data_IF_324757882912
#
_entry.id   IF_324757882912
#
_cell.length_a   1.000
_cell.length_b   1.000
_cell.length_c   1.000
_cell.angle_alpha   90.00
_cell.angle_beta   90.00
_cell.angle_gamma   90.00
#
_symmetry.space_group_name_H-M   'P 1'
#
loop_
_entity.id
_entity.type
_entity.pdbx_description
1 polymer ?
#
# COMPACT_ATOMS: atom_id res chain seq x y z
N UNK A 1 8.72 20.29 15.86
CA UNK A 1 9.58 19.38 15.38
C UNK A 1 8.70 18.78 14.48
N UNK A 2 9.36 18.70 12.56
CA UNK A 2 9.02 17.52 11.93
C UNK A 2 9.79 16.24 12.66
N UNK A 3 9.02 15.14 12.23
CA UNK A 3 9.22 14.00 12.10
C UNK A 3 9.82 13.23 10.89
N UNK A 4 10.91 12.41 11.21
CA UNK A 4 11.87 11.87 9.82
C UNK A 4 11.44 9.89 10.55
N UNK A 5 10.96 9.59 9.37
CA UNK A 5 10.74 8.13 9.69
C UNK A 5 11.37 7.56 8.29
N UNK A 6 12.45 6.60 8.84
CA UNK A 6 12.99 5.64 8.20
C UNK A 6 13.27 4.21 7.90
N UNK A 7 12.67 3.76 7.49
CA UNK A 7 12.41 2.08 7.54
C UNK A 7 11.19 0.82 7.59
N UNK A 8 10.87 0.43 8.62
CA UNK A 8 9.46 -0.58 8.16
C UNK A 8 8.55 -0.46 9.48
N UNK A 9 7.35 0.67 9.50
CA UNK A 9 6.78 1.01 10.72
C UNK A 9 5.58 -0.02 10.74
N UNK A 10 5.42 -0.76 11.80
CA UNK A 10 4.82 -1.60 12.21
C UNK A 10 3.60 -1.45 13.17
N UNK A 11 2.43 -1.70 13.57
CA UNK A 11 1.27 -1.93 13.96
C UNK A 11 0.86 -2.96 14.31
N UNK A 12 0.53 -2.58 15.70
CA UNK A 12 0.40 -3.38 16.65
C UNK A 12 -1.14 -3.76 17.36
N UNK A 13 -1.93 -4.94 17.13
CA UNK A 13 -3.19 -4.58 16.81
C UNK A 13 -4.02 -6.28 17.85
N UNK A 14 -5.00 -5.92 18.43
CA UNK A 14 -5.92 -6.31 19.20
C UNK A 14 -6.89 -7.27 18.13
N UNK A 15 -7.29 -8.35 17.59
CA UNK A 15 -8.61 -7.63 17.05
C UNK A 15 -9.62 -9.56 17.08
N UNK A 16 -10.36 -9.74 16.67
CA UNK A 16 -10.49 -10.62 16.32
C UNK A 16 -12.11 -10.50 15.24
N UNK A 17 -12.34 -11.85 14.57
CA UNK A 17 -12.50 -11.99 13.07
C UNK A 17 -14.45 -13.26 13.24
N UNK A 18 -15.38 -12.70 12.85
CA UNK A 18 -16.35 -13.08 12.29
C UNK A 18 -16.65 -14.93 11.66
N UNK A 19 -15.25 -14.56 10.69
CA UNK A 19 -15.26 -15.83 9.47
C UNK A 19 -13.93 -16.59 9.83
N UNK A 20 -13.49 -17.66 9.51
CA UNK A 20 -12.09 -18.25 10.06
C UNK A 20 -11.04 -17.63 8.76
N UNK A 21 -12.20 -17.11 7.76
CA UNK A 21 -10.53 -16.43 6.40
C UNK A 21 -10.84 -14.97 6.83
N UNK A 22 -9.54 -14.08 7.46
CA UNK A 22 -9.63 -13.00 7.39
C UNK A 22 -8.54 -11.94 7.03
N UNK A 23 -8.35 -11.19 6.88
CA UNK A 23 -7.51 -10.04 6.42
C UNK A 23 -7.91 -8.78 7.27
N UNK A 24 -6.24 -7.88 7.66
CA UNK A 24 -6.47 -6.79 7.81
C UNK A 24 -5.28 -5.73 7.25
N UNK A 25 -6.52 -4.81 6.83
CA UNK A 25 -5.25 -3.55 6.27
C UNK A 25 -5.36 -2.53 7.03
N UNK A 26 -3.52 -2.29 6.78
CA UNK A 26 -3.41 -0.77 7.51
C UNK A 26 -2.92 0.34 6.74
N UNK A 27 -3.30 1.50 6.42
CA UNK A 27 -2.83 2.52 5.87
C UNK A 27 -2.20 3.37 6.95
N UNK A 28 -0.84 3.80 6.86
CA UNK A 28 -0.37 5.35 7.49
C UNK A 28 -0.32 6.34 6.79
N UNK A 29 -1.06 7.00 7.07
CA UNK A 29 -1.19 8.97 6.44
C UNK A 29 -0.97 9.83 7.17
N UNK A 30 0.20 10.69 6.75
CA UNK A 30 0.44 12.36 6.82
C UNK A 30 -0.54 13.20 6.75
N UNK A 31 -1.91 13.58 7.66
CA UNK A 31 -2.79 14.82 7.58
C UNK A 31 -2.20 15.94 7.80
N UNK A 32 -2.04 17.06 6.71
CA UNK A 32 -1.76 18.42 6.81
C UNK A 32 -3.15 19.09 7.58
N UNK A 33 -2.52 20.60 8.18
CA UNK A 33 -3.71 21.03 8.94
C UNK A 33 -4.95 21.23 7.92
N UNK A 34 -4.63 21.28 6.52
CA UNK A 34 -5.60 21.87 5.78
C UNK A 34 -6.61 20.70 4.65
N UNK A 35 -6.23 19.45 5.98
CA UNK A 35 -7.03 18.08 5.80
C UNK A 35 -6.27 16.97 4.70
N UNK A 36 -5.56 17.69 3.81
CA UNK A 36 -4.84 16.87 2.78
C UNK A 36 -4.06 15.95 3.26
N UNK A 37 -4.33 14.37 2.64
CA UNK A 37 -3.56 13.34 3.63
C UNK A 37 -2.76 12.15 2.30
N UNK A 38 -1.49 12.82 2.68
CA UNK A 38 -0.49 11.89 2.19
C UNK A 38 -0.47 10.27 2.74
N UNK A 39 -0.35 9.20 1.48
CA UNK A 39 0.14 8.17 1.89
C UNK A 39 1.24 7.75 2.67
N UNK A 40 2.21 7.29 3.88
CA UNK A 40 3.36 6.93 4.02
C UNK A 40 3.87 5.57 4.11
N UNK A 41 2.71 5.01 4.37
CA UNK A 41 3.00 3.56 4.00
C UNK A 41 1.74 2.70 4.73
N UNK A 42 1.61 1.44 4.07
CA UNK A 42 1.09 0.67 4.01
C UNK A 42 1.21 -1.03 4.02
N UNK A 43 0.26 -1.54 4.60
CA UNK A 43 0.53 -3.42 4.93
C UNK A 43 -0.68 -3.93 5.05
N UNK A 44 -0.83 -5.20 4.84
CA UNK A 44 -1.90 -6.02 4.57
C UNK A 44 -1.09 -7.50 5.41
N UNK A 45 -2.18 -8.20 5.94
CA UNK A 45 -1.87 -9.43 7.07
C UNK A 45 -3.01 -10.21 6.70
N UNK A 46 -3.01 -11.38 6.03
CA UNK A 46 -3.91 -12.39 6.30
C UNK A 46 -3.52 -12.62 7.66
N UNK A 47 -4.79 -13.15 8.12
CA UNK A 47 -5.07 -13.19 9.56
C UNK A 47 -4.51 -14.67 9.77
N UNK A 48 -4.93 -16.20 8.84
CA UNK A 48 -4.51 -16.96 8.78
C UNK A 48 -2.88 -17.38 8.27
N UNK A 49 -2.30 -16.21 8.09
CA UNK A 49 -0.71 -16.59 8.06
C UNK A 49 -0.23 -15.28 9.01
N UNK A 50 -1.07 -15.19 10.47
CA UNK A 50 -0.60 -14.49 11.43
C UNK A 50 0.64 -14.76 12.39
N UNK A 51 0.94 -16.62 12.11
CA UNK A 51 2.17 -16.61 12.65
C UNK A 51 2.67 -17.75 11.47
N UNK A 52 2.72 -18.04 10.93
CA UNK A 52 3.50 -18.79 9.47
C UNK A 52 3.14 -18.45 8.28
N UNK A 53 4.06 -18.13 7.50
CA UNK A 53 3.77 -17.63 6.11
C UNK A 53 3.88 -19.23 5.17
N UNK A 54 4.03 -20.02 5.97
CA UNK A 54 4.19 -21.65 5.49
C UNK A 54 3.28 -22.26 5.46
N UNK A 55 2.69 -22.16 6.79
CA UNK A 55 1.33 -23.10 7.45
C UNK A 55 0.37 -21.80 7.76
N UNK A 56 -0.50 -21.92 7.00
CA UNK A 56 -1.98 -20.94 7.50
C UNK A 56 -2.78 -21.74 8.32
N UNK A 57 -3.21 -20.72 9.19
CA UNK A 57 -4.25 -21.78 10.70
C UNK A 57 -5.05 -20.61 10.05
N UNK A 58 -6.38 -21.08 10.51
CA UNK A 58 -8.04 -20.64 10.41
C UNK A 58 -7.82 -19.57 11.36
N UNK A 59 -8.32 -18.59 11.25
CA UNK A 59 -8.86 -17.94 12.66
C UNK A 59 -10.32 -18.59 13.47
N UNK A 60 -10.13 -18.55 14.76
CA UNK A 60 -11.34 -18.97 15.28
C UNK A 60 -12.42 -18.14 15.45
N UNK A 61 -13.43 -17.73 14.96
CA UNK A 61 -14.72 -17.30 15.03
C UNK A 61 -14.71 -16.34 15.88
N UNK A 62 -14.76 -15.08 16.37
CA UNK A 62 -14.64 -14.20 18.04
C UNK A 62 -13.60 -14.27 18.86
N UNK A 63 -12.73 -15.13 18.35
CA UNK A 63 -11.23 -14.92 19.45
C UNK A 63 -10.48 -14.07 18.85
N UNK A 64 -10.33 -13.40 20.21
CA UNK A 64 -9.02 -12.15 20.13
C UNK A 64 -7.72 -12.58 19.85
N UNK A 65 -7.27 -11.87 19.25
CA UNK A 65 -5.56 -11.98 18.89
C UNK A 65 -4.63 -11.38 18.97
N UNK A 66 -3.69 -10.78 19.09
CA UNK A 66 -2.62 -10.12 19.35
C UNK A 66 -2.26 -10.25 17.74
N UNK A 67 -1.81 -9.31 16.70
CA UNK A 67 -1.20 -9.48 15.73
C UNK A 67 -0.39 -8.13 15.50
N UNK A 68 0.53 -7.82 14.55
CA UNK A 68 1.73 -7.35 13.90
C UNK A 68 1.21 -7.36 12.82
N UNK A 69 1.51 -6.15 12.13
CA UNK A 69 1.23 -5.53 10.49
C UNK A 69 2.27 -4.95 10.41
N UNK A 70 3.28 -5.16 9.40
CA UNK A 70 4.23 -4.66 8.72
C UNK A 70 3.80 -3.68 7.71
N UNK A 71 4.15 -2.94 8.04
CA UNK A 71 4.14 -1.81 6.90
C UNK A 71 5.04 -1.67 5.47
N UNK A 72 4.99 -1.30 4.63
CA UNK A 72 6.00 -1.01 3.19
C UNK A 72 7.00 -0.08 3.89
N UNK A 73 8.33 -0.81 3.44
CA UNK A 73 9.47 0.61 4.31
C UNK A 73 9.25 1.84 3.36
N UNK A 74 9.77 3.13 4.42
CA UNK A 74 9.18 4.18 3.83
C UNK A 74 10.23 5.12 4.50
N UNK A 75 10.75 6.43 3.54
CA UNK A 75 11.58 7.33 3.91
C UNK A 75 11.20 8.67 4.09
N UNK A 76 10.72 9.43 4.55
CA UNK A 76 9.33 10.43 4.86
C UNK A 76 9.88 11.36 5.82
N UNK A 77 9.13 12.45 5.58
CA UNK A 77 10.22 13.91 6.17
C UNK A 77 8.64 14.24 6.43
N UNK A 78 7.45 13.89 7.93
CA UNK A 78 6.34 14.19 8.07
C UNK A 78 6.75 16.17 8.58
N UNK A 79 6.21 17.08 8.12
CA UNK A 79 6.56 18.14 8.40
C UNK A 79 5.34 18.94 10.36
N UNK A 80 5.86 19.60 10.80
CA UNK A 80 5.72 19.97 11.74
C UNK A 80 3.73 20.10 11.72
N UNK A 81 3.48 20.43 12.63
CA UNK A 81 1.57 20.37 12.47
C UNK A 81 1.27 19.15 11.68
N UNK A 82 1.44 18.17 11.20
CA UNK A 82 0.57 17.09 10.86
C UNK A 82 0.75 15.98 11.78
N UNK A 83 -0.49 15.64 11.15
CA UNK A 83 -0.77 14.04 11.98
C UNK A 83 -0.82 13.06 11.64
N UNK A 84 0.02 12.01 12.28
CA UNK A 84 -0.33 10.83 11.73
C UNK A 84 -2.11 10.03 11.82
N UNK A 85 -2.01 9.49 10.83
CA UNK A 85 -3.66 8.60 10.68
C UNK A 85 -3.27 7.28 10.24
N UNK A 86 -3.70 6.45 11.41
CA UNK A 86 -3.86 5.08 10.66
C UNK A 86 -5.18 5.08 10.16
N UNK A 87 -5.41 4.13 9.33
CA UNK A 87 -6.82 3.33 9.17
C UNK A 87 -6.80 1.93 8.89
N UNK A 88 -7.93 1.37 9.43
CA UNK A 88 -7.85 -0.11 9.45
C UNK A 88 -9.08 -0.51 8.48
N UNK A 89 -8.95 -1.51 7.65
CA UNK A 89 -9.94 -1.96 6.70
C UNK A 89 -9.60 -3.58 7.06
N UNK A 90 -11.10 -4.35 6.63
CA UNK A 90 -10.86 -5.91 6.21
C UNK A 90 -10.59 -6.30 4.82
N UNK A 91 -10.49 -5.31 4.38
CA UNK A 91 -10.14 -5.05 2.53
C UNK A 91 -9.17 -4.39 2.27
N UNK A 92 -8.84 -4.67 0.80
CA UNK A 92 -7.65 -3.81 0.51
C UNK A 92 -7.56 -4.01 -1.08
N UNK A 93 -8.85 -4.14 -1.48
CA UNK A 93 -8.82 -4.23 -2.67
C UNK A 93 -8.72 -3.19 -3.74
N UNK A 94 -8.06 -3.11 -5.08
CA UNK A 94 -7.32 -3.70 -5.86
C UNK A 94 -6.08 -4.38 -5.65
N UNK A 95 -5.50 -4.15 -4.44
CA UNK A 95 -4.43 -4.25 -3.91
C UNK A 95 -4.03 -5.99 -3.15
N UNK A 96 -5.05 -6.55 -2.88
CA UNK A 96 -5.62 -8.03 -2.40
C UNK A 96 -6.83 -8.06 -2.96
N UNK A 97 -7.33 -9.28 -3.14
CA UNK A 97 -8.58 -10.03 -3.23
C UNK A 97 -9.09 -9.63 -2.17
N UNK A 98 -10.43 -9.41 -1.55
CA UNK A 98 -10.86 -9.77 -0.65
C UNK A 98 -11.09 -10.84 0.31
N UNK A 99 -11.60 -11.20 1.35
CA UNK A 99 -11.83 -12.69 1.91
C UNK A 99 -13.04 -13.18 1.06
N UNK A 100 -13.18 -14.57 0.45
CA UNK A 100 -14.45 -14.94 -0.21
C UNK A 100 -15.62 -14.72 0.89
N UNK A 101 -15.85 -14.29 1.64
CA UNK A 101 -16.98 -14.19 2.68
C UNK A 101 -16.56 -12.21 3.12
N UNK A 102 -18.02 -11.88 3.03
CA UNK A 102 -18.10 -10.93 4.31
C UNK A 102 -17.27 -10.93 5.57
N UNK A 103 -16.55 -10.38 5.82
CA UNK A 103 -15.71 -10.50 7.19
C UNK A 103 -16.26 -9.07 8.02
N UNK A 104 -16.80 -9.30 9.19
CA UNK A 104 -16.46 -7.92 10.29
C UNK A 104 -15.28 -8.53 10.96
N UNK A 105 -14.58 -7.47 10.88
CA UNK A 105 -13.13 -6.70 11.88
C UNK A 105 -13.78 -6.51 13.49
N UNK A 106 -13.26 -6.90 15.11
CA UNK A 106 -13.31 -6.16 15.67
C UNK A 106 -11.95 -5.49 16.28
N UNK A 107 -12.07 -4.55 16.53
CA UNK A 107 -11.04 -3.80 16.83
C UNK A 107 -10.92 -3.93 18.61
N UNK A 108 -9.82 -4.02 19.19
CA UNK A 108 -10.26 -3.75 20.77
C UNK A 108 -8.80 -2.82 20.96
N UNK A 109 -9.08 -1.78 21.90
CA UNK A 109 -8.06 -0.52 21.97
C UNK A 109 -8.61 -0.35 23.60
N UNK A 110 -8.00 -0.83 24.66
CA UNK A 110 -8.06 -1.11 25.65
C UNK A 110 -6.71 -0.48 26.70
N UNK A 111 -6.84 -0.45 28.16
CA UNK A 111 -5.81 -0.84 28.83
C UNK A 111 -4.92 -2.06 28.63
N UNK A 112 -5.67 -2.88 28.66
CA UNK A 112 -5.41 -4.18 28.45
C UNK A 112 -5.00 -4.57 26.98
N UNK A 113 -5.61 -4.24 26.11
CA UNK A 113 -5.28 -4.46 24.71
C UNK A 113 -4.96 -3.03 24.43
N UNK A 114 -3.69 -2.61 24.20
CA UNK A 114 -3.35 -1.27 23.57
C UNK A 114 -2.81 -1.79 21.92
N UNK A 115 -3.74 -0.36 21.06
CA UNK A 115 -3.20 -0.81 19.35
C UNK A 115 -1.70 0.31 19.91
N UNK A 116 -0.88 -0.05 18.90
CA UNK A 116 0.16 0.78 18.94
C UNK A 116 0.96 1.00 17.62
N UNK A 117 1.46 1.92 17.40
CA UNK A 117 1.97 2.29 15.86
C UNK A 117 3.65 2.33 16.67
N UNK A 118 4.45 1.68 15.87
CA UNK A 118 5.74 1.60 16.05
C UNK A 118 6.68 1.78 15.07
N UNK A 119 7.30 3.47 14.67
CA UNK A 119 8.30 4.02 14.11
C UNK A 119 9.07 4.26 14.22
N UNK A 120 9.88 3.65 12.90
CA UNK A 120 11.32 3.91 12.86
C UNK A 120 11.40 5.49 12.63
N UNK A 121 11.85 5.94 13.82
CA UNK A 121 12.30 7.72 14.13
C UNK A 121 14.04 7.45 13.68
N UNK A 122 14.20 8.32 12.47
CA UNK A 122 15.57 8.63 11.92
C UNK A 122 15.76 9.98 13.11
N UNK A 123 16.97 10.02 14.13
CA UNK A 123 17.59 11.20 14.67
C UNK A 123 18.51 12.07 14.11
N UNK A 124 18.21 12.34 12.71
CA UNK A 124 18.66 13.23 11.44
C UNK A 124 18.57 12.59 10.13
N UNK A 125 18.68 13.46 9.42
CA UNK A 125 18.79 13.08 7.70
C UNK A 125 19.95 13.83 7.54
N UNK A 126 21.31 13.35 7.40
CA UNK A 126 22.47 13.57 6.27
C UNK A 126 21.47 13.80 5.19
N UNK A 127 21.53 14.72 4.08
CA UNK A 127 21.49 14.90 2.65
C UNK A 127 22.45 13.75 1.87
N UNK A 128 22.52 12.83 1.21
CA UNK A 128 23.30 11.72 0.63
C UNK A 128 24.64 12.96 -0.09
N UNK A 129 25.61 12.44 1.12
CA UNK A 129 27.22 13.57 0.55
C UNK A 129 27.50 13.03 -0.79
N UNK A 130 27.12 11.90 -1.71
CA UNK A 130 27.28 11.03 -3.06
C UNK A 130 26.90 11.97 -3.43
N UNK A 131 27.56 12.76 -4.49
CA UNK A 131 27.04 13.24 -6.09
C UNK A 131 27.51 12.13 -7.06
N UNK A 132 25.72 11.22 -6.76
CA UNK A 132 25.60 10.11 -7.80
C UNK A 132 25.89 10.73 -9.35
N UNK A 133 26.50 11.86 -10.12
CA UNK A 133 26.02 12.22 -10.34
C UNK A 133 24.62 11.99 -11.70
N UNK A 134 24.67 12.99 -12.53
CA UNK A 134 23.69 13.12 -13.14
C UNK A 134 24.38 11.79 -14.03
N UNK A 135 23.70 10.43 -14.43
CA UNK A 135 23.57 9.19 -14.87
C UNK A 135 23.98 9.87 -16.03
N UNK A 136 24.57 9.02 -17.28
CA UNK A 136 25.22 10.20 -18.50
C UNK A 136 23.50 10.45 -19.16
N UNK A 137 23.71 11.48 -19.52
CA UNK A 137 22.41 12.33 -20.09
C UNK A 137 21.61 11.80 -20.54
N UNK A 138 20.79 11.67 -19.81
CA UNK A 138 19.01 11.02 -20.43
C UNK A 138 19.11 10.94 -21.88
N UNK A 139 19.68 10.30 -22.62
CA UNK A 139 19.11 9.73 -24.10
C UNK A 139 17.45 9.79 -24.52
N UNK A 140 17.54 11.06 -25.37
CA UNK A 140 16.13 11.23 -25.16
C UNK A 140 15.33 9.97 -26.13
N UNK A 141 14.87 9.28 -25.68
CA UNK A 141 13.73 8.46 -25.65
C UNK A 141 12.62 9.19 -26.80
N UNK A 142 12.89 8.77 -28.22
CA UNK A 142 11.73 9.12 -28.94
C UNK A 142 10.66 8.46 -29.21
N UNK A 143 9.60 8.69 -28.89
CA UNK A 143 8.08 8.57 -28.58
C UNK A 143 7.96 8.21 -30.39
N UNK A 144 8.01 6.99 -30.45
CA UNK A 144 7.49 6.59 -31.78
C UNK A 144 6.19 5.80 -32.56
N UNK A 145 5.05 5.73 -31.34
CA UNK A 145 4.03 5.07 -31.14
C UNK A 145 3.33 5.78 -29.95
N UNK A 146 1.81 6.48 -30.39
CA UNK A 146 1.25 7.07 -29.36
C UNK A 146 0.99 5.70 -28.27
N UNK A 147 1.06 5.76 -26.99
CA UNK A 147 0.21 4.84 -26.09
C UNK A 147 -1.22 4.89 -26.34
N UNK A 148 -1.92 3.82 -25.98
CA UNK A 148 -3.25 4.01 -25.21
C UNK A 148 -4.06 4.69 -24.32
N UNK A 149 -4.70 5.79 -24.26
CA UNK A 149 -4.66 6.58 -23.32
C UNK A 149 -4.52 5.97 -21.91
N UNK A 150 -3.84 6.82 -21.14
CA UNK A 150 -3.79 5.94 -19.48
C UNK A 150 -5.43 6.19 -18.82
N UNK A 151 -5.74 5.43 -18.15
CA UNK A 151 -7.06 4.90 -17.63
C UNK A 151 -6.97 3.97 -16.22
N UNK A 152 -7.10 5.26 -15.19
CA UNK A 152 -7.10 4.51 -14.21
C UNK A 152 -8.66 4.72 -12.95
N UNK A 153 -9.25 3.91 -13.51
CA UNK A 153 -11.03 3.79 -12.44
C UNK A 153 -11.13 2.61 -12.10
N UNK A 154 -12.00 2.76 -10.86
CA UNK A 154 -12.97 1.72 -10.54
C UNK A 154 -14.29 1.84 -10.92
N UNK A 155 -15.14 1.21 -11.48
CA UNK A 155 -16.41 0.98 -11.78
C UNK A 155 -16.76 0.02 -10.71
N UNK A 156 -18.06 0.72 -10.31
CA UNK A 156 -18.98 -0.17 -9.12
C UNK A 156 -20.45 -0.17 -9.39
N UNK A 157 -20.71 -1.66 -9.96
CA UNK A 157 -22.39 -2.03 -10.38
C UNK A 157 -22.70 -2.29 -8.60
N UNK A 158 -23.80 -1.59 -8.77
CA UNK A 158 -24.49 -1.64 -7.52
C UNK A 158 -25.42 -2.62 -6.74
N UNK A 159 -26.05 -2.78 -8.39
CA UNK A 159 -27.07 -3.73 -8.58
C UNK A 159 -26.84 -5.28 -8.73
N UNK A 160 -25.15 -5.44 -9.81
CA UNK A 160 -24.47 -6.66 -8.95
C UNK A 160 -23.81 -7.08 -7.99
N UNK A 161 -23.48 -6.14 -7.37
CA UNK A 161 -22.73 -5.62 -6.12
C UNK A 161 -21.16 -5.82 -6.61
N UNK A 162 -21.26 -5.48 -7.62
CA UNK A 162 -19.40 -5.68 -8.18
C UNK A 162 -18.20 -4.71 -8.03
N UNK A 163 -17.28 -4.43 -7.39
CA UNK A 163 -16.13 -3.63 -8.23
C UNK A 163 -15.40 -4.08 -9.30
N UNK A 164 -14.89 -2.97 -10.20
CA UNK A 164 -14.31 -3.58 -10.80
C UNK A 164 -12.89 -2.62 -11.33
N UNK A 165 -11.56 -2.60 -10.98
CA UNK A 165 -10.88 -1.98 -11.31
C UNK A 165 -10.53 -2.19 -13.16
N UNK A 166 -10.18 -1.02 -13.77
CA UNK A 166 -10.15 -0.53 -14.78
C UNK A 166 -8.28 0.06 -14.90
N UNK A 167 -7.59 -0.49 -15.79
CA UNK A 167 -6.38 0.34 -15.86
C UNK A 167 -5.79 0.10 -17.40
N UNK A 168 -5.18 0.82 -18.15
CA UNK A 168 -5.36 0.74 -19.00
C UNK A 168 -3.58 2.01 -19.24
N UNK A 169 -2.94 1.32 -20.03
CA UNK A 169 -1.35 2.13 -19.88
C UNK A 169 -1.11 1.51 -21.42
N UNK A 170 0.00 2.54 -21.86
CA UNK A 170 0.91 1.73 -23.21
C UNK A 170 1.42 2.90 -23.74
N UNK A 171 2.84 2.69 -24.74
CA UNK A 171 3.40 3.04 -25.97
C UNK A 171 4.10 2.34 -26.22
N UNK A 172 5.46 3.24 -26.73
CA UNK A 172 6.38 2.98 -27.80
C UNK A 172 7.39 3.97 -27.96
N UNK A 173 8.92 3.40 -27.31
CA UNK A 173 10.08 4.39 -27.39
C UNK A 173 11.06 3.61 -28.39
N UNK A 174 11.65 4.58 -28.91
CA UNK A 174 12.80 3.88 -29.73
C UNK A 174 14.19 4.29 -28.93
N UNK A 175 15.12 3.87 -29.13
CA UNK A 175 16.59 3.76 -28.34
C UNK A 175 17.28 4.07 -29.88
N UNK A 176 17.82 5.40 -29.70
CA UNK A 176 18.28 6.20 -30.99
C UNK A 176 19.90 5.82 -31.44
N UNK A 177 20.33 5.22 -30.42
CA UNK A 177 21.83 4.51 -30.48
C UNK A 177 21.74 2.69 -30.53
N UNK A 178 20.70 2.17 -30.39
CA UNK A 178 20.39 0.49 -31.19
C UNK A 178 19.64 0.14 -32.51
N UNK A 179 20.44 0.72 -33.39
CA UNK A 179 19.87 0.03 -34.16
C UNK A 179 18.38 0.22 -34.61
N UNK A 180 17.73 1.16 -33.93
CA UNK A 180 16.39 1.09 -34.44
C UNK A 180 14.91 0.23 -33.47
N UNK A 181 16.14 -0.02 -32.58
CA UNK A 181 15.57 -0.79 -31.55
C UNK A 181 14.51 -0.02 -30.78
N UNK A 182 12.80 -0.73 -30.88
CA UNK A 182 11.86 -0.24 -30.32
C UNK A 182 11.07 -1.15 -29.66
N UNK A 183 10.96 0.16 -27.96
CA UNK A 183 10.05 -1.13 -27.16
C UNK A 183 9.08 -0.48 -26.92
N UNK A 184 7.70 -1.59 -27.10
CA UNK A 184 6.86 -0.74 -26.39
C UNK A 184 5.67 -2.20 -25.92
N UNK A 185 4.67 -1.36 -24.87
CA UNK A 185 3.85 -2.08 -24.39
C UNK A 185 2.66 -1.66 -24.18
N UNK A 186 1.70 -2.30 -24.63
CA UNK A 186 0.06 -1.86 -24.04
C UNK A 186 -0.54 -3.08 -23.23
N UNK A 187 -0.51 -2.09 -21.70
CA UNK A 187 -1.05 -2.87 -21.17
C UNK A 187 -3.12 -2.76 -20.61
N UNK A 188 -3.59 -3.94 -20.68
CA UNK A 188 -4.92 -3.49 -20.13
C UNK A 188 -5.08 -4.62 -19.41
N UNK A 189 -5.89 -4.08 -18.28
CA UNK A 189 -5.79 -5.07 -16.99
C UNK A 189 -7.57 -4.72 -16.32
N UNK A 190 -7.93 -5.33 -16.23
CA UNK A 190 -9.65 -5.46 -16.07
C UNK A 190 -9.73 -6.60 -14.14
N UNK A 191 -10.13 -6.10 -13.53
CA UNK A 191 -9.91 -7.14 -12.77
C UNK A 191 -11.76 -6.87 -11.81
N UNK A 192 -12.58 -7.87 -11.35
CA UNK A 192 -13.66 -7.87 -10.88
C UNK A 192 -13.93 -8.54 -9.98
N UNK A 193 -14.21 -7.88 -8.55
CA UNK A 193 -14.59 -8.56 -7.61
C UNK A 193 -16.08 -8.08 -6.85
#
# INVERSE_FOLDING_TARGET
EPLLVAGIPEVDLWVAADRPVAQVAVRLTAVAPDGTSGLLARGLLNLTRRRSFAEPEAVVPGEVMAVTVPLTTTAARVPAGHRLRIAIAGAAFPVAWPPPEPVRLTLFHDAARPSRLRLPAAAGWAPFAEDLGTGAADRPLVEERPGIPEAWRVERDELAGTTTLVSELGGGHRFPERDGLVFGSDERFRVTA
#
